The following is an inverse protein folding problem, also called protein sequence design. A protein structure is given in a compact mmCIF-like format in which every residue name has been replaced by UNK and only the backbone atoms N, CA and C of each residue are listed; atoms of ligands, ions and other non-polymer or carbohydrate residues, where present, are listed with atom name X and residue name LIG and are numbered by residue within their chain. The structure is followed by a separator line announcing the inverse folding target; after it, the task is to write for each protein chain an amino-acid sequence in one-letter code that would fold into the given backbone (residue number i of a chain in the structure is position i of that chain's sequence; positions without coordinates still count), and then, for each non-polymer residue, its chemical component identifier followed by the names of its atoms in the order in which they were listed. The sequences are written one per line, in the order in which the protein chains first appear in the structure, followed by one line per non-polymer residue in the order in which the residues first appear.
data_IF_951937133212
#
_entry.id   IF_951937133212
#
_cell.length_a   1.000
_cell.length_b   1.000
_cell.length_c   1.000
_cell.angle_alpha   90.00
_cell.angle_beta   90.00
_cell.angle_gamma   90.00
#
_symmetry.space_group_name_H-M   'P 1'
#
loop_
_entity.id
_entity.type
_entity.pdbx_description
1 polymer ?
#
# COMPACT_ATOMS: atom_id res chain seq x y z
N UNK A 1 -10.54 11.23 18.01
CA UNK A 1 -11.28 9.98 16.96
C UNK A 1 -10.20 9.87 15.55
N UNK A 2 -10.15 8.77 15.20
CA UNK A 2 -9.46 8.54 13.85
C UNK A 2 -9.48 9.55 13.09
N UNK A 3 -8.37 10.24 12.11
CA UNK A 3 -8.60 10.86 11.34
C UNK A 3 -9.64 10.41 9.86
N UNK A 4 -10.64 10.70 9.04
CA UNK A 4 -11.27 9.84 8.03
C UNK A 4 -10.12 9.64 6.72
N UNK A 5 -10.70 8.49 6.00
CA UNK A 5 -10.22 8.44 4.63
C UNK A 5 -10.11 9.25 3.56
N UNK A 6 -9.27 9.75 3.28
CA UNK A 6 -9.13 10.86 1.74
C UNK A 6 -8.08 10.42 1.19
N UNK A 7 -8.13 9.19 0.53
CA UNK A 7 -6.69 8.94 -0.66
C UNK A 7 -7.39 9.50 -2.40
N UNK A 8 -6.33 9.72 -3.18
CA UNK A 8 -6.97 10.61 -4.26
C UNK A 8 -7.27 9.01 -4.75
N UNK A 9 -7.69 9.65 -6.17
CA UNK A 9 -8.09 8.60 -7.17
C UNK A 9 -7.16 7.70 -7.37
N UNK A 10 -7.88 5.93 -7.60
CA UNK A 10 -6.73 5.42 -8.11
C UNK A 10 -7.07 5.16 -9.64
N UNK A 11 -5.84 5.18 -10.02
CA UNK A 11 -5.47 5.70 -11.56
C UNK A 11 -4.49 4.43 -12.22
N UNK A 12 -4.25 3.84 -11.55
CA UNK A 12 -3.35 2.96 -11.63
C UNK A 12 -3.83 1.70 -12.26
N UNK A 13 -2.82 1.22 -13.37
CA UNK A 13 -3.20 -0.59 -13.49
C UNK A 13 -2.95 -1.41 -12.71
N UNK A 14 -4.15 -2.54 -12.68
CA UNK A 14 -3.90 -3.71 -11.89
C UNK A 14 -2.90 -3.96 -11.40
N UNK A 15 -1.45 -4.40 -12.37
CA UNK A 15 -0.57 -4.87 -12.21
C UNK A 15 0.43 -4.47 -11.20
N UNK A 16 -0.07 -3.02 -11.50
CA UNK A 16 1.25 -1.74 -10.57
C UNK A 16 0.63 -1.94 -9.28
N UNK A 17 -0.76 -1.93 -9.48
CA UNK A 17 -1.23 -2.48 -7.66
C UNK A 17 -1.04 -3.79 -6.90
N UNK A 18 -1.09 -4.99 -8.07
CA UNK A 18 -0.66 -6.30 -7.61
C UNK A 18 1.28 -6.01 -7.34
N UNK A 19 1.98 -5.25 -7.87
CA UNK A 19 2.95 -5.45 -7.83
C UNK A 19 3.81 -4.50 -6.56
N UNK A 20 2.57 -3.19 -6.35
CA UNK A 20 2.70 -2.36 -5.13
C UNK A 20 2.28 -3.59 -3.81
N UNK A 21 1.37 -4.63 -3.71
CA UNK A 21 0.98 -5.04 -2.95
C UNK A 21 1.97 -6.33 -2.61
N UNK A 22 2.54 -6.64 -3.27
CA UNK A 22 3.82 -7.61 -3.53
C UNK A 22 4.88 -7.06 -2.64
N UNK A 23 5.66 -5.89 -2.91
CA UNK A 23 6.31 -5.14 -2.18
C UNK A 23 5.86 -4.80 -0.98
N UNK A 24 4.23 -4.20 -0.61
CA UNK A 24 3.79 -4.05 0.44
C UNK A 24 4.17 -4.86 1.43
N UNK A 25 3.69 -6.20 0.90
CA UNK A 25 3.97 -7.04 1.93
C UNK A 25 5.06 -7.95 2.63
N UNK A 26 5.62 -7.71 1.61
CA UNK A 26 7.47 -7.76 1.76
C UNK A 26 8.19 -6.72 2.98
N UNK A 27 8.05 -5.65 2.73
CA UNK A 27 8.40 -4.48 3.46
C UNK A 27 8.26 -3.66 4.25
N UNK A 28 6.35 -3.80 4.41
CA UNK A 28 6.26 -3.24 4.68
C UNK A 28 4.74 -3.05 6.04
N UNK A 29 4.83 -4.57 5.93
CA UNK A 29 3.42 -5.34 6.81
C UNK A 29 3.63 -5.42 7.81
N UNK A 30 4.85 -5.94 8.01
CA UNK A 30 5.45 -5.84 9.30
C UNK A 30 4.90 -5.21 10.05
N UNK A 31 5.52 -4.07 10.20
CA UNK A 31 5.31 -2.77 10.68
C UNK A 31 4.09 -2.14 10.99
N UNK A 32 3.47 -2.10 9.76
CA UNK A 32 1.72 -1.24 9.24
C UNK A 32 0.36 -1.82 9.34
N UNK A 33 0.99 -3.48 9.75
CA UNK A 33 -0.12 -4.38 9.07
C UNK A 33 -0.76 -4.67 8.09
N UNK A 34 -0.80 -5.68 7.69
CA UNK A 34 -1.04 -6.37 6.29
C UNK A 34 -2.16 -5.17 5.04
N UNK A 35 -2.95 -4.66 6.17
CA UNK A 35 -4.26 -3.96 4.99
C UNK A 35 -3.62 -2.41 5.10
N UNK A 36 -2.07 -1.79 5.82
CA UNK A 36 -2.08 -0.45 5.71
C UNK A 36 -2.64 -0.42 7.23
N UNK A 37 -3.37 -1.05 7.64
CA UNK A 37 -3.30 -0.95 9.26
C UNK A 37 -3.29 -1.65 10.30
N UNK A 38 -2.69 -1.58 11.05
CA UNK A 38 -2.09 -2.24 12.51
C UNK A 38 -3.22 -2.40 13.74
N UNK A 39 -3.98 -3.33 14.06
CA UNK A 39 -4.96 -3.59 14.74
C UNK A 39 -4.59 -3.15 16.40
N UNK A 40 -3.32 -3.06 16.53
CA UNK A 40 -2.94 -2.64 17.99
C UNK A 40 -1.63 -2.31 17.73
N UNK A 41 -1.03 -0.86 17.26
CA UNK A 41 0.41 -0.53 17.02
C UNK A 41 0.35 1.14 17.14
N UNK A 42 2.16 0.93 17.79
CA UNK A 42 2.64 2.56 17.79
C UNK A 42 2.90 3.12 16.52
N UNK A 43 2.99 2.12 15.32
CA UNK A 43 2.68 2.55 14.01
C UNK A 43 1.98 3.25 13.53
N UNK A 44 2.21 4.01 12.49
CA UNK A 44 0.94 4.76 12.00
C UNK A 44 0.12 3.83 10.87
N UNK A 45 -1.23 4.37 10.91
CA UNK A 45 -2.14 3.78 9.49
C UNK A 45 -2.34 4.51 8.62
N UNK A 46 -1.04 3.56 7.47
CA UNK A 46 -0.79 4.21 6.61
C UNK A 46 -1.83 4.85 5.20
N UNK A 47 -3.04 4.52 5.22
CA UNK A 47 -4.39 4.85 4.25
C UNK A 47 -4.78 6.04 4.40
N UNK A 48 -4.46 6.72 6.04
CA UNK A 48 -4.95 7.88 6.27
C UNK A 48 -3.68 8.93 6.12
N UNK A 49 -2.48 9.06 5.62
CA UNK A 49 -1.22 9.42 5.27
C UNK A 49 -1.17 10.36 4.23
N UNK A 50 -0.90 11.63 4.21
CA UNK A 50 -1.20 12.56 3.11
C UNK A 50 -0.23 12.84 2.26
N UNK A 51 0.65 11.87 2.49
CA UNK A 51 1.76 11.38 1.53
C UNK A 51 1.28 10.02 0.11
N UNK A 52 -0.04 10.04 0.41
CA UNK A 52 -0.31 8.99 -0.79
C UNK A 52 -1.24 10.16 -2.04
N UNK A 53 -1.04 11.09 -1.21
CA UNK A 53 -1.00 12.55 -2.75
C UNK A 53 -0.37 13.19 -3.30
N UNK A 54 1.69 12.60 -2.73
CA UNK A 54 2.41 12.94 -2.85
C UNK A 54 3.30 11.88 -3.09
N UNK A 55 3.97 12.21 -4.26
CA UNK A 55 4.75 10.56 -4.76
C UNK A 55 6.03 11.54 -4.36
N UNK A 56 6.63 12.30 -4.25
CA UNK A 56 7.83 12.76 -3.22
C UNK A 56 8.04 12.88 -2.28
N UNK A 57 7.30 13.21 -1.86
CA UNK A 57 6.90 12.85 -0.29
C UNK A 57 7.17 11.49 0.48
N UNK A 58 6.20 10.92 -0.29
CA UNK A 58 6.36 9.37 -0.31
C UNK A 58 7.82 8.45 -0.44
N UNK A 59 8.74 9.00 -1.04
CA UNK A 59 9.85 9.19 -1.82
C UNK A 59 10.78 9.09 -0.49
N UNK A 60 10.53 10.43 -0.32
CA UNK A 60 11.46 10.93 1.10
C UNK A 60 11.56 9.82 2.21
N UNK A 61 10.21 9.37 2.90
CA UNK A 61 10.24 8.37 3.89
C UNK A 61 10.73 7.05 3.79
N UNK A 62 10.22 6.81 1.99
CA UNK A 62 10.77 5.37 1.92
C UNK A 62 12.19 5.38 1.64
N UNK A 63 12.78 5.81 0.56
CA UNK A 63 13.63 5.65 -0.13
C UNK A 63 14.51 6.45 0.71
N UNK A 64 14.30 8.07 1.06
CA UNK A 64 15.11 9.09 1.58
C UNK A 64 15.74 8.84 2.88
N UNK A 65 14.45 7.90 3.62
CA UNK A 65 15.05 7.41 5.60
C UNK A 65 14.70 9.11 5.97
N UNK A 66 13.63 10.28 5.70
CA UNK A 66 13.88 11.08 6.36
C UNK A 66 13.19 11.10 7.87
N UNK A 67 12.52 9.91 7.80
CA UNK A 67 12.26 9.51 9.20
C UNK A 67 12.91 8.21 10.06
N UNK A 68 14.18 7.87 9.56
CA UNK A 68 15.11 6.85 10.20
C UNK A 68 15.28 6.90 11.86
N UNK A 69 15.82 8.21 11.79
CA UNK A 69 15.69 8.69 13.73
C UNK A 69 14.06 8.43 14.36
N UNK A 70 12.87 7.99 14.08
CA UNK A 70 11.94 7.60 14.64
C UNK A 70 11.53 6.06 14.11
N UNK A 71 12.27 5.35 13.31
CA UNK A 71 12.12 3.69 13.69
C UNK A 71 11.66 3.32 12.15
N UNK A 72 11.31 4.59 11.40
CA UNK A 72 10.86 4.23 9.82
C UNK A 72 12.25 4.27 8.88
N UNK A 73 13.03 2.95 8.68
CA UNK A 73 13.97 2.92 7.66
C UNK A 73 13.91 3.41 6.62
N UNK A 74 14.95 3.56 6.02
CA UNK A 74 15.18 3.40 4.28
C UNK A 74 15.44 2.33 3.72
N UNK A 75 14.78 2.14 2.59
CA UNK A 75 14.36 0.76 1.54
C UNK A 75 15.16 1.07 0.61
N UNK A 76 15.92 2.06 -0.11
CA UNK A 76 16.38 2.46 -1.53
C UNK A 76 17.23 1.31 -1.78
N UNK A 77 17.81 0.56 -0.76
CA UNK A 77 18.58 -0.49 -1.18
C UNK A 77 18.10 -1.63 -1.64
N UNK A 78 16.64 -1.95 -0.88
CA UNK A 78 15.62 -3.27 -2.01
C UNK A 78 14.95 -2.57 -2.89
N UNK A 79 14.29 -1.58 -2.82
CA UNK A 79 13.15 -0.91 -4.01
C UNK A 79 13.87 0.61 -4.53
N UNK A 80 13.10 0.24 -5.58
CA UNK A 80 13.64 1.08 -6.69
C UNK A 80 12.45 2.28 -6.90
N UNK A 81 12.59 3.33 -7.22
CA UNK A 81 11.44 4.92 -7.27
C UNK A 81 10.02 3.87 -7.91
N UNK A 82 9.81 3.13 -8.97
CA UNK A 82 8.67 2.32 -9.55
C UNK A 82 7.90 1.51 -8.27
N UNK A 83 8.97 0.58 -7.49
CA UNK A 83 8.31 -0.19 -6.24
C UNK A 83 7.64 0.80 -5.47
N UNK A 84 8.70 1.61 -5.36
CA UNK A 84 8.02 2.88 -4.19
C UNK A 84 6.57 3.71 -4.57
N UNK A 85 6.58 4.02 -5.93
CA UNK A 85 5.60 4.49 -6.49
C UNK A 85 4.20 2.92 -6.45
N UNK A 86 4.26 1.95 -6.89
CA UNK A 86 3.61 1.03 -6.72
C UNK A 86 3.12 0.44 -5.59
N UNK A 87 3.60 0.79 -4.39
CA UNK A 87 3.16 0.39 -2.97
C UNK A 87 2.46 1.51 -2.41
N UNK A 88 2.37 3.27 -2.77
CA UNK A 88 1.79 4.22 -2.99
C UNK A 88 0.55 3.60 -3.66
N UNK A 89 0.30 3.42 -4.88
CA UNK A 89 -0.66 3.22 -5.48
C UNK A 89 -1.59 1.77 -4.99
N UNK A 90 -0.82 1.51 -4.43
CA UNK A 90 -1.58 -0.18 -3.69
C UNK A 90 -2.15 0.23 -2.53
N UNK A 91 -1.44 1.29 -1.66
CA UNK A 91 -2.30 1.77 -0.30
C UNK A 91 -3.05 2.93 -0.98
N UNK A 92 -3.26 3.66 -1.89
CA UNK A 92 -4.48 3.85 -2.61
C UNK A 92 -5.35 3.20 -2.62
N UNK A 93 -5.12 2.61 -3.80
CA UNK A 93 -6.26 1.05 -3.87
C UNK A 93 -7.00 0.53 -2.65
N UNK A 94 -6.45 0.61 -1.78
CA UNK A 94 -6.67 0.10 -0.07
C UNK A 94 -7.61 0.90 0.36
N UNK A 95 -7.09 2.10 0.67
CA UNK A 95 -7.89 3.13 1.05
C UNK A 95 -9.21 3.48 0.42
N UNK A 96 -9.15 3.78 -0.61
CA UNK A 96 -10.38 3.85 -1.49
C UNK A 96 -11.41 2.74 -1.38
N UNK A 97 -10.81 1.60 -1.57
CA UNK A 97 -11.63 -0.06 -1.47
C UNK A 97 -12.18 -0.01 -0.06
N UNK A 98 -11.73 0.61 0.95
CA UNK A 98 -12.57 0.48 2.32
C UNK A 98 -13.51 1.43 2.52
N UNK A 99 -13.19 2.87 2.14
CA UNK A 99 -13.94 3.97 2.06
C UNK A 99 -15.26 3.74 0.75
N UNK A 100 -15.19 3.15 0.24
CA UNK A 100 -16.41 2.48 -0.19
C UNK A 100 -17.48 1.38 0.26
N UNK A 101 -16.54 0.94 1.66
CA UNK A 101 -17.53 0.16 2.29
C UNK A 101 -17.24 -1.34 1.39
N UNK A 102 -16.21 -1.73 1.01
CA UNK A 102 -15.72 -2.92 0.70
C UNK A 102 -14.95 -3.52 1.81
N UNK A 103 -15.20 -4.91 2.55
CA UNK A 103 -14.41 -5.14 3.49
C UNK A 103 -12.96 -5.98 3.01
N UNK A 104 -11.46 -5.52 3.30
CA UNK A 104 -10.67 -6.64 3.31
C UNK A 104 -10.23 -6.98 2.09
N UNK A 105 -10.85 -6.79 0.52
CA UNK A 105 -10.63 -6.96 -0.21
C UNK A 105 -9.55 -6.30 -1.19
N UNK A 106 -8.13 -7.02 -1.46
CA UNK A 106 -7.36 -6.52 -2.80
C UNK A 106 -8.31 -6.77 -4.08
N UNK A 107 -8.53 -6.19 -4.85
CA UNK A 107 -9.12 -6.03 -6.01
C UNK A 107 -8.50 -7.60 -6.72
N UNK A 108 -8.51 -8.69 -6.64
CA UNK A 108 -8.56 -9.87 -7.66
C UNK A 108 -8.90 -9.57 -8.95
N UNK A 109 -7.85 -9.34 -9.63
CA UNK A 109 -8.22 -9.15 -11.28
C UNK A 109 -8.81 -10.41 -11.32
N UNK A 110 -9.88 -10.00 -12.55
CA UNK A 110 -10.85 -11.43 -13.00
C UNK A 110 -10.03 -12.44 -13.08
N UNK A 111 -10.61 -13.77 -12.40
CA UNK A 111 -10.05 -14.70 -13.44
C UNK A 111 -10.64 -15.20 -14.16
N UNK A 112 -9.84 -15.61 -15.06
CA UNK A 112 -10.19 -15.78 -16.53
C UNK A 112 -10.81 -17.08 -16.28
N UNK A 113 -11.62 -17.44 -15.84
CA UNK A 113 -12.79 -18.69 -16.31
C UNK A 113 -11.74 -20.01 -17.22
N UNK A 114 -11.11 -20.68 -16.51
CA UNK A 114 -10.59 -21.84 -17.62
C UNK A 114 -10.79 -23.19 -16.18
N UNK A 115 -11.45 -24.39 -17.34
CA UNK A 115 -12.18 -25.14 -16.72
C UNK A 115 -11.40 -26.29 -15.91
N UNK A 116 -12.21 -26.63 -14.92
CA UNK A 116 -12.16 -28.18 -14.20
C UNK A 116 -11.90 -29.16 -15.34
N UNK A 117 -10.98 -29.76 -15.13
CA UNK A 117 -10.92 -31.25 -15.61
C UNK A 117 -10.37 -31.85 -14.83
N UNK A 118 -10.97 -33.00 -14.03
CA UNK A 118 -10.12 -34.30 -12.99
C UNK A 118 -9.59 -35.08 -13.85
N UNK A 119 -8.61 -35.78 -13.12
CA UNK A 119 -7.84 -36.79 -13.71
C UNK A 119 -7.24 -37.67 -12.54
#
# INVERSE_FOLDING_TARGET
TPPPLSPPASTAAADVIKTGNDKYSQYCSVCHGQDGVMQRGTFPNLMVTPLLHTQAGFDQVVLQGVRAEKGMGSFAKDLSASDSAAVREYLISRANAVKAGAPGAVPQAPRAAGAHEEG
#
